data_IF_595444024307
#
_entry.id   IF_595444024307
#
_cell.length_a   1.000
_cell.length_b   1.000
_cell.length_c   1.000
_cell.angle_alpha   90.00
_cell.angle_beta   90.00
_cell.angle_gamma   90.00
#
_symmetry.space_group_name_H-M   'P 1'
#
loop_
_entity.id
_entity.type
_entity.pdbx_description
1 polymer ?
#
# COMPACT_ATOMS: atom_id res chain seq x y z
N UNK A 1 -2.70 10.31 -12.35
CA UNK A 1 -3.37 11.40 -12.73
C UNK A 1 -2.47 12.61 -11.95
N UNK A 2 -2.09 13.71 -12.82
CA UNK A 2 -0.88 14.73 -12.57
C UNK A 2 -0.90 14.69 -10.66
N UNK A 3 -1.88 15.05 -10.16
CA UNK A 3 -1.90 14.75 -8.47
C UNK A 3 -1.40 13.84 -8.10
N UNK A 4 -1.66 12.57 -8.29
CA UNK A 4 -1.35 11.17 -7.68
C UNK A 4 0.51 10.71 -8.45
N UNK A 5 0.91 11.25 -9.47
CA UNK A 5 2.28 11.30 -9.93
C UNK A 5 3.55 11.93 -9.23
N UNK A 6 2.75 13.12 -8.76
CA UNK A 6 3.66 14.18 -7.90
C UNK A 6 3.49 13.52 -6.07
N UNK A 7 2.57 13.19 -6.01
CA UNK A 7 2.12 12.70 -4.47
C UNK A 7 2.97 11.37 -4.14
N UNK A 8 3.29 10.69 -4.96
CA UNK A 8 3.94 9.51 -5.57
C UNK A 8 5.13 9.52 -5.06
N UNK A 9 5.98 11.25 -5.96
CA UNK A 9 7.38 10.89 -5.74
C UNK A 9 7.85 12.03 -4.26
N UNK A 10 6.49 12.11 -4.18
CA UNK A 10 6.88 12.62 -2.33
C UNK A 10 6.56 11.80 -1.24
N UNK A 11 5.70 10.60 -1.67
CA UNK A 11 5.09 9.64 -0.92
C UNK A 11 4.04 10.09 0.23
N UNK A 12 3.59 11.24 -0.18
CA UNK A 12 2.59 11.62 0.28
C UNK A 12 0.92 10.61 0.59
N UNK A 13 0.87 10.15 -0.78
CA UNK A 13 -0.15 9.67 -1.03
C UNK A 13 -0.29 8.35 -0.26
N UNK A 14 1.47 7.62 -0.05
CA UNK A 14 1.31 6.79 1.06
C UNK A 14 1.27 7.14 2.33
N UNK A 15 1.67 8.41 2.64
CA UNK A 15 1.06 8.68 4.40
C UNK A 15 -0.69 8.92 4.20
N UNK A 16 -1.34 9.30 2.93
CA UNK A 16 -2.61 8.98 3.40
C UNK A 16 -3.33 7.60 3.56
N UNK A 17 -2.85 6.99 2.37
CA UNK A 17 -2.78 5.52 2.48
C UNK A 17 -2.83 4.58 3.85
N UNK A 18 -1.86 5.37 5.12
CA UNK A 18 -1.21 4.76 6.19
C UNK A 18 -2.26 5.16 7.43
N UNK A 19 -3.05 6.13 6.73
CA UNK A 19 -4.21 7.12 8.08
C UNK A 19 -5.59 6.22 7.61
N UNK A 20 -5.25 5.88 5.90
CA UNK A 20 -7.04 5.31 5.45
C UNK A 20 -6.66 3.89 6.06
N UNK A 21 -5.52 2.98 6.39
CA UNK A 21 -5.38 1.66 6.73
C UNK A 21 -6.11 1.57 8.43
N UNK A 22 -5.55 2.44 8.96
CA UNK A 22 -5.97 2.94 10.47
C UNK A 22 -7.50 2.77 10.65
N UNK A 23 -7.75 3.28 9.76
CA UNK A 23 -9.50 3.71 9.95
C UNK A 23 -10.44 2.71 9.56
N UNK A 24 -9.92 2.02 8.04
CA UNK A 24 -10.51 0.78 7.65
C UNK A 24 -10.70 -0.13 7.95
N UNK A 25 -9.39 -0.98 9.00
CA UNK A 25 -8.92 -1.99 9.57
C UNK A 25 -8.46 -1.82 10.97
N UNK A 26 -9.11 -0.52 11.76
CA UNK A 26 -8.47 -0.78 13.23
C UNK A 26 -7.03 -0.75 13.73
N UNK A 27 -6.54 -0.61 12.59
CA UNK A 27 -5.00 -1.48 12.91
C UNK A 27 -4.52 0.09 12.99
N UNK A 28 -3.49 -0.35 14.68
CA UNK A 28 -2.89 1.33 15.12
C UNK A 28 -1.56 1.18 14.19
N UNK A 29 -1.02 2.86 14.45
CA UNK A 29 -0.06 3.30 13.37
C UNK A 29 0.99 2.62 13.86
N UNK A 30 1.47 2.09 14.69
CA UNK A 30 2.89 1.46 15.27
C UNK A 30 2.45 -0.13 14.55
N UNK A 31 1.91 -0.33 14.47
CA UNK A 31 1.30 -1.84 13.38
C UNK A 31 1.52 -1.44 11.77
N UNK A 32 1.80 -0.23 11.49
CA UNK A 32 1.70 0.14 10.13
C UNK A 32 3.28 0.05 9.41
N UNK A 33 3.81 -0.62 8.43
CA UNK A 33 4.99 -0.11 8.02
C UNK A 33 4.75 -0.05 6.94
N UNK A 34 5.46 0.86 6.51
CA UNK A 34 5.18 1.18 4.77
C UNK A 34 6.77 1.16 4.70
N UNK A 35 6.74 -0.11 3.29
CA UNK A 35 7.89 -0.40 2.62
C UNK A 35 8.05 0.32 1.08
N UNK A 36 9.30 0.38 0.55
CA UNK A 36 9.64 0.66 -0.91
C UNK A 36 9.70 -1.05 -1.49
N UNK A 37 9.18 -0.97 -2.80
CA UNK A 37 8.86 -1.77 -3.57
C UNK A 37 8.82 -1.21 -4.90
N UNK A 38 9.86 -1.53 -5.23
CA UNK A 38 10.15 -0.53 -7.01
C UNK A 38 9.74 -1.12 -7.74
N UNK A 39 9.16 -2.51 -7.97
CA UNK A 39 8.95 -3.91 -8.85
C UNK A 39 7.72 -3.49 -9.05
N UNK A 40 6.54 -2.82 -7.85
CA UNK A 40 5.10 -3.00 -7.47
C UNK A 40 4.34 -3.98 -7.97
N UNK A 41 4.77 -5.33 -8.08
CA UNK A 41 4.03 -6.25 -7.69
C UNK A 41 3.34 -7.05 -6.49
N UNK A 42 3.73 -6.91 -4.98
CA UNK A 42 3.38 -6.81 -4.25
C UNK A 42 2.68 -5.08 -4.18
N UNK A 43 1.57 -5.07 -3.42
CA UNK A 43 0.34 -4.09 -3.24
C UNK A 43 0.12 -3.87 -1.72
N UNK A 44 -0.06 -5.19 -1.00
CA UNK A 44 0.48 -4.75 0.38
C UNK A 44 0.24 -5.84 0.95
N UNK A 45 0.43 -6.04 2.14
CA UNK A 45 0.91 -7.57 2.92
C UNK A 45 0.16 -6.91 4.54
N UNK A 46 -0.14 -8.41 4.74
CA UNK A 46 -0.78 -8.93 6.58
C UNK A 46 -0.19 -9.44 7.12
N UNK A 47 0.49 -9.30 7.98
CA UNK A 47 0.92 -9.71 9.21
C UNK A 47 -0.08 -10.65 10.68
N UNK A 48 0.04 -11.63 10.41
CA UNK A 48 -1.05 -12.40 11.29
C UNK A 48 -0.40 -12.76 12.93
N UNK A 49 -1.21 -12.85 13.61
CA UNK A 49 -0.65 -13.54 15.45
C UNK A 49 0.31 -14.44 15.42
N UNK A 50 0.70 -15.44 14.87
CA UNK A 50 1.41 -16.59 14.21
C UNK A 50 2.46 -15.86 13.73
N UNK A 51 3.15 -15.05 13.27
CA UNK A 51 4.19 -14.42 12.31
C UNK A 51 4.37 -14.88 10.96
N UNK A 52 2.83 -15.30 10.53
CA UNK A 52 2.85 -15.91 9.42
C UNK A 52 2.34 -14.18 7.99
N UNK A 53 3.21 -14.34 7.18
CA UNK A 53 2.68 -12.69 6.55
C UNK A 53 1.88 -13.40 4.95
N UNK A 54 0.91 -12.68 4.85
CA UNK A 54 0.16 -12.87 2.93
C UNK A 54 0.33 -11.51 2.57
N UNK A 55 0.45 -11.95 1.13
CA UNK A 55 0.99 -10.67 0.48
C UNK A 55 -0.38 -10.81 -0.56
N UNK A 56 -0.90 -9.61 -1.23
CA UNK A 56 -1.41 -9.57 -2.14
C UNK A 56 -0.72 -9.25 -3.40
N UNK A 57 -0.22 -10.46 -4.58
CA UNK A 57 0.64 -9.99 -6.01
C UNK A 57 -0.33 -9.82 -6.90
N UNK A 58 0.44 -8.92 -7.55
CA UNK A 58 -0.67 -8.86 -9.13
C UNK A 58 0.22 -8.00 -9.91
N UNK A 59 -0.13 -7.41 -11.29
CA UNK A 59 0.41 -6.72 -12.04
C UNK A 59 -0.31 -5.19 -11.92
N UNK A 60 0.50 -4.30 -12.19
CA UNK A 60 -0.17 -2.62 -11.74
C UNK A 60 -1.31 -2.53 -12.94
N UNK A 61 -2.72 -3.13 -12.50
CA UNK A 61 -3.83 -2.92 -12.89
C UNK A 61 -4.52 -2.91 -12.05
N UNK A 62 -5.40 -1.55 -11.70
CA UNK A 62 -6.83 -0.96 -11.08
C UNK A 62 -7.71 -2.08 -11.29
N UNK A 63 -7.97 -3.04 -12.46
CA UNK A 63 -8.98 -3.16 -12.86
C UNK A 63 -9.20 -4.54 -12.26
N UNK A 64 -8.45 -5.45 -11.28
CA UNK A 64 -8.18 -6.13 -10.39
C UNK A 64 -8.50 -5.45 -8.94
N UNK A 65 -8.45 -4.83 -8.39
CA UNK A 65 -8.89 -4.17 -6.70
C UNK A 65 -10.22 -4.12 -7.07
N UNK A 66 -10.42 -3.05 -8.26
CA UNK A 66 -12.38 -2.73 -8.46
C UNK A 66 -12.75 -3.80 -8.83
N UNK A 67 -12.72 -4.39 -9.45
CA UNK A 67 -13.54 -6.06 -9.79
C UNK A 67 -13.55 -6.61 -8.65
N UNK A 68 -12.34 -6.97 -7.84
CA UNK A 68 -12.39 -7.44 -6.52
C UNK A 68 -13.90 -6.83 -5.52
N UNK A 69 -13.72 -5.53 -5.40
CA UNK A 69 -14.27 -4.41 -4.32
C UNK A 69 -15.98 -4.89 -4.86
N UNK A 70 -16.04 -5.33 -5.82
CA UNK A 70 -17.50 -5.04 -6.71
C UNK A 70 -17.54 -6.85 -6.71
N UNK A 71 -17.13 -7.82 -6.78
CA UNK A 71 -17.65 -9.44 -6.63
C UNK A 71 -17.05 -10.57 -5.37
N UNK A 72 -16.27 -9.11 -4.51
CA UNK A 72 -16.25 -9.88 -3.08
C UNK A 72 -17.57 -10.50 -2.72
N UNK A 73 -17.15 -12.10 -1.82
CA UNK A 73 -16.10 -12.79 -1.63
C UNK A 73 -15.80 -13.65 -3.15
N UNK A 74 -16.72 -13.52 -3.81
CA UNK A 74 -16.25 -14.04 -5.46
C UNK A 74 -15.03 -13.66 -6.02
N UNK A 75 -14.28 -14.22 -6.74
CA UNK A 75 -13.50 -14.07 -7.90
C UNK A 75 -13.91 -14.22 -9.33
N UNK A 76 -14.01 -13.19 -10.35
CA UNK A 76 -14.58 -13.53 -11.91
C UNK A 76 -13.29 -13.43 -12.69
N UNK A 77 -12.91 -13.67 -14.04
CA UNK A 77 -12.17 -13.71 -14.74
C UNK A 77 -12.23 -12.09 -14.70
N UNK A 78 -10.62 -11.76 -15.33
CA UNK A 78 -10.20 -10.48 -15.84
C UNK A 78 -9.39 -10.83 -16.85
N UNK A 79 -9.80 -10.21 -17.95
CA UNK A 79 -8.63 -10.09 -19.01
C UNK A 79 -7.43 -8.78 -19.43
N UNK A 80 -6.75 -8.99 -18.93
CA UNK A 80 -5.41 -8.89 -19.08
C UNK A 80 -3.92 -9.67 -18.84
N UNK A 81 -2.86 -8.84 -18.51
CA UNK A 81 -1.47 -9.56 -18.20
C UNK A 81 -1.71 -10.58 -17.00
N UNK A 82 -0.72 -11.16 -16.98
CA UNK A 82 -0.45 -12.19 -15.74
C UNK A 82 1.02 -12.23 -15.36
N UNK A 83 0.97 -12.21 -14.02
CA UNK A 83 2.04 -11.84 -13.04
C UNK A 83 2.84 -13.93 -13.47
N UNK A 84 3.89 -13.29 -13.90
CA UNK A 84 4.69 -14.59 -14.25
C UNK A 84 6.45 -14.34 -13.58
N UNK A 85 6.29 -15.12 -12.91
CA UNK A 85 7.64 -15.59 -11.98
C UNK A 85 8.49 -15.91 -12.21
N UNK A 86 8.19 -16.21 -14.03
CA UNK A 86 9.70 -16.60 -14.51
C UNK A 86 10.23 -15.86 -15.67
N UNK A 87 9.74 -14.50 -15.57
CA UNK A 87 10.23 -13.01 -16.47
C UNK A 87 10.88 -12.19 -15.13
N UNK A 88 10.01 -12.12 -13.44
CA UNK A 88 10.18 -11.59 -12.55
C UNK A 88 11.44 -11.95 -11.91
N UNK A 89 12.85 -11.29 -11.65
CA UNK A 89 13.76 -11.83 -11.53
C UNK A 89 13.91 -11.61 -9.95
N UNK A 90 13.42 -10.71 -9.62
CA UNK A 90 13.49 -10.31 -8.28
C UNK A 90 12.43 -9.09 -7.40
N UNK A 91 12.45 -8.96 -6.15
CA UNK A 91 11.41 -8.76 -5.48
C UNK A 91 12.36 -7.88 -4.46
N UNK A 92 12.79 -6.69 -4.10
CA UNK A 92 13.22 -5.78 -3.26
C UNK A 92 12.44 -4.87 -2.06
N UNK A 93 12.94 -4.80 -1.58
CA UNK A 93 12.30 -4.09 -0.06
C UNK A 93 13.00 -2.72 0.75
N UNK A 94 13.10 -1.97 0.48
CA UNK A 94 13.91 -0.78 1.16
C UNK A 94 12.94 0.12 2.12
N UNK A 95 13.75 0.46 2.84
CA UNK A 95 13.72 1.33 4.15
C UNK A 95 12.98 2.72 3.24
N UNK A 96 12.06 3.87 3.75
CA UNK A 96 12.00 4.80 2.85
C UNK A 96 12.41 6.03 3.83
N UNK A 97 13.05 6.49 3.16
CA UNK A 97 13.93 7.78 3.86
C UNK A 97 13.17 9.07 4.20
N UNK A 98 12.58 8.93 5.75
CA UNK A 98 11.86 9.52 6.41
C UNK A 98 12.43 11.33 6.40
N UNK A 99 13.66 11.68 5.96
CA UNK A 99 14.14 12.96 5.89
C UNK A 99 13.81 13.71 4.48
N UNK A 100 13.65 12.85 3.74
CA UNK A 100 13.59 13.46 2.08
C UNK A 100 12.16 12.60 2.24
N UNK A 101 10.80 12.02 2.56
CA UNK A 101 10.04 11.91 2.52
C UNK A 101 9.22 12.67 3.31
N UNK A 102 9.40 13.75 3.67
CA UNK A 102 8.86 14.47 5.16
C UNK A 102 7.05 14.10 5.20
N UNK A 103 6.51 14.01 4.16
CA UNK A 103 4.96 13.96 3.95
C UNK A 103 4.91 12.65 4.52
N UNK A 104 5.10 11.37 4.44
CA UNK A 104 5.22 10.25 5.01
C UNK A 104 5.36 10.27 6.63
N UNK A 105 6.09 11.26 7.29
CA UNK A 105 7.10 11.22 8.54
C UNK A 105 5.62 12.18 9.19
N UNK A 106 4.80 13.10 8.47
CA UNK A 106 3.99 13.98 9.22
C UNK A 106 2.31 13.43 8.83
N UNK A 107 2.22 12.53 8.26
CA UNK A 107 1.05 11.54 8.27
C UNK A 107 1.57 11.00 9.16
N UNK A 108 2.41 10.02 9.68
CA UNK A 108 2.32 9.46 10.73
C UNK A 108 2.25 10.64 12.10
N UNK A 109 2.81 11.22 12.29
CA UNK A 109 2.69 12.15 13.61
C UNK A 109 1.41 12.59 13.48
N UNK A 110 0.40 13.16 12.69
CA UNK A 110 -0.62 13.82 12.33
C UNK A 110 -1.94 12.71 13.34
N UNK A 111 -1.45 11.21 12.64
CA UNK A 111 -2.41 10.12 12.61
C UNK A 111 -2.42 10.10 14.24
N UNK A 112 -0.89 10.15 14.91
CA UNK A 112 -0.57 9.76 16.50
C UNK A 112 -1.60 10.72 17.49
N UNK A 113 -1.45 11.62 16.54
CA UNK A 113 -2.09 12.99 17.46
C UNK A 113 -3.55 12.95 17.71
N UNK A 114 -4.12 12.97 16.53
CA UNK A 114 -5.29 12.58 16.18
C UNK A 114 -6.03 13.51 15.87
N UNK A 115 -7.71 13.67 16.54
CA UNK A 115 -8.92 14.63 16.10
C UNK A 115 -8.93 15.37 14.91
N UNK A 116 -8.89 16.68 15.07
CA UNK A 116 -9.20 17.17 13.51
C UNK A 116 -7.54 17.41 12.32
N UNK A 117 -6.34 16.59 13.38
CA UNK A 117 -4.84 17.45 12.46
C UNK A 117 -4.85 16.45 11.21
N UNK A 118 -5.39 15.53 10.98
CA UNK A 118 -6.00 14.52 9.47
C UNK A 118 -6.59 15.17 8.71
N UNK A 119 -7.52 16.42 9.28
CA UNK A 119 -8.65 16.73 8.04
C UNK A 119 -8.28 18.06 7.50
#
# INVERSE_FOLDING_TARGET
GRKITIDSATMVNKGLEVIEARHLFDVDFDRIQVVLQPQSVIHSMVEFEDGAVMAQLGTPDMKLPIQYALTYPHRRYLQGERLDFWKLQEITFEQPDMDTFEGLALAYEAGRTGSSLPT
#
